data_IF_359435823722
#
_entry.id   IF_359435823722
#
_cell.length_a   1.000
_cell.length_b   1.000
_cell.length_c   1.000
_cell.angle_alpha   90.00
_cell.angle_beta   90.00
_cell.angle_gamma   90.00
#
_symmetry.space_group_name_H-M   'P 1'
#
loop_
_entity.id
_entity.type
_entity.pdbx_description
1 polymer ?
#
# COMPACT_ATOMS: atom_id res chain seq x y z
N UNK A 1 -30.23 20.15 5.71
CA UNK A 1 -30.04 18.75 5.30
C UNK A 1 -29.19 18.27 5.65
N UNK A 2 -27.96 17.82 6.73
CA UNK A 2 -26.92 17.21 7.12
C UNK A 2 -26.59 16.43 6.24
N UNK A 3 -26.19 16.06 5.30
CA UNK A 3 -25.25 14.41 5.18
C UNK A 3 -24.36 14.23 6.64
N UNK A 4 -25.34 13.38 6.93
CA UNK A 4 -24.07 12.84 7.96
C UNK A 4 -23.13 12.21 7.34
N UNK A 5 -22.06 12.70 7.56
CA UNK A 5 -20.39 12.30 7.45
C UNK A 5 -20.21 11.03 7.92
N UNK A 6 -20.91 10.19 7.78
CA UNK A 6 -20.27 8.30 8.08
C UNK A 6 -18.90 8.61 8.83
N UNK A 7 -18.54 8.95 9.41
CA UNK A 7 -17.31 8.82 10.11
C UNK A 7 -16.86 7.39 9.86
N UNK A 8 -16.25 6.72 8.92
CA UNK A 8 -16.41 4.98 8.35
C UNK A 8 -15.31 4.85 9.16
N UNK A 9 -13.81 5.61 9.76
CA UNK A 9 -12.65 5.15 10.39
C UNK A 9 -13.16 5.82 11.77
N UNK A 10 -12.69 5.22 13.27
CA UNK A 10 -12.81 5.77 14.19
C UNK A 10 -11.73 7.21 14.13
N UNK A 11 -11.89 7.67 14.95
CA UNK A 11 -11.39 9.21 15.54
C UNK A 11 -9.35 8.52 15.70
N UNK A 12 -9.58 6.92 16.45
CA UNK A 12 -7.75 6.59 16.31
C UNK A 12 -6.98 5.95 15.23
N UNK A 13 -8.55 5.57 14.14
CA UNK A 13 -7.77 4.86 12.58
C UNK A 13 -7.36 6.37 11.77
N UNK A 14 -6.23 6.78 11.89
CA UNK A 14 -6.06 7.24 10.60
C UNK A 14 -5.63 7.27 8.96
N UNK A 15 -6.39 7.41 8.27
CA UNK A 15 -6.40 7.14 6.99
C UNK A 15 -5.12 7.91 6.22
N UNK A 16 -4.46 7.03 5.90
CA UNK A 16 -2.72 7.42 5.32
C UNK A 16 -2.95 7.54 3.59
N UNK A 17 -3.27 6.60 3.49
CA UNK A 17 -3.66 6.50 2.01
C UNK A 17 -5.47 6.31 1.33
N UNK A 18 -5.55 7.09 0.47
CA UNK A 18 -7.11 6.98 -0.26
C UNK A 18 -7.33 7.33 -1.76
N UNK A 19 -7.71 6.23 -2.52
CA UNK A 19 -8.00 6.31 -3.94
C UNK A 19 -9.18 5.81 -4.27
N UNK A 20 -9.70 6.08 -5.70
CA UNK A 20 -10.44 5.08 -6.73
C UNK A 20 -9.43 4.18 -6.89
N UNK A 21 -10.30 2.75 -6.40
CA UNK A 21 -9.70 1.60 -7.32
C UNK A 21 -10.58 0.67 -7.92
N UNK A 22 -10.55 -0.44 -8.42
CA UNK A 22 -11.30 -1.52 -8.42
C UNK A 22 -10.58 -2.39 -8.36
N UNK A 23 -11.35 -3.73 -7.71
CA UNK A 23 -11.00 -4.95 -7.40
C UNK A 23 -11.91 -6.23 -8.50
N UNK A 24 -10.87 -7.17 -8.92
CA UNK A 24 -11.34 -8.07 -10.00
C UNK A 24 -11.50 -9.39 -9.44
N UNK A 25 -10.67 -9.79 -8.22
CA UNK A 25 -10.78 -11.02 -7.44
C UNK A 25 -10.35 -11.08 -6.09
N UNK A 26 -11.24 -11.34 -5.53
CA UNK A 26 -12.16 -12.76 -5.75
C UNK A 26 -13.18 -12.15 -5.92
N UNK A 27 -13.61 -10.96 -5.76
CA UNK A 27 -15.04 -9.81 -6.22
C UNK A 27 -14.65 -9.31 -7.22
N UNK A 28 -15.53 -9.02 -7.75
CA UNK A 28 -15.61 -8.27 -9.06
C UNK A 28 -16.19 -6.72 -7.87
N UNK A 29 -15.61 -5.08 -8.02
CA UNK A 29 -16.54 -3.94 -7.81
C UNK A 29 -15.41 -2.53 -8.29
N UNK A 30 -15.77 -1.81 -7.71
CA UNK A 30 -14.98 -0.55 -7.76
C UNK A 30 -15.59 0.26 -6.19
N UNK A 31 -14.55 1.19 -6.28
CA UNK A 31 -14.87 1.93 -5.04
C UNK A 31 -13.49 2.82 -4.37
N UNK A 32 -13.92 3.78 -3.36
CA UNK A 32 -12.89 4.09 -2.61
C UNK A 32 -11.80 3.24 -1.93
N UNK A 33 -10.57 2.99 -2.28
CA UNK A 33 -9.73 2.24 -1.44
C UNK A 33 -9.15 3.07 -0.44
N UNK A 34 -8.89 2.70 0.78
CA UNK A 34 -8.50 3.16 1.91
C UNK A 34 -7.24 2.55 2.75
N UNK A 35 -6.08 3.15 2.82
CA UNK A 35 -5.00 2.29 3.51
C UNK A 35 -4.88 3.23 5.01
N UNK A 36 -4.81 2.44 6.37
CA UNK A 36 -5.00 2.72 7.55
C UNK A 36 -3.51 2.46 8.10
N UNK A 37 -3.70 2.98 9.11
CA UNK A 37 -2.21 2.34 10.20
C UNK A 37 -2.77 0.99 10.82
N UNK A 38 -4.09 0.29 10.59
CA UNK A 38 -4.19 -0.81 10.77
C UNK A 38 -4.79 -1.72 9.91
N UNK A 39 -5.16 -1.44 8.48
CA UNK A 39 -5.97 -2.46 7.46
C UNK A 39 -6.28 -1.48 6.11
N UNK A 40 -6.69 -2.19 5.70
CA UNK A 40 -6.31 -1.90 3.81
C UNK A 40 -8.25 -2.22 3.59
N UNK A 41 -8.95 -1.30 3.23
CA UNK A 41 -10.29 -1.38 3.05
C UNK A 41 -10.42 -0.92 1.51
N UNK A 42 -11.51 -1.30 0.92
CA UNK A 42 -12.38 -0.94 -0.36
C UNK A 42 -13.85 -1.04 -0.78
N UNK A 43 -14.60 0.44 -0.21
CA UNK A 43 -15.59 0.52 -0.40
C UNK A 43 -16.19 0.75 -1.06
N UNK A 44 -17.09 0.39 -2.04
CA UNK A 44 -18.27 0.51 -2.81
C UNK A 44 -19.84 1.42 -2.24
N UNK A 45 -19.52 2.39 -2.92
CA UNK A 45 -20.55 3.29 -2.40
C UNK A 45 -21.67 3.39 -3.68
N UNK A 46 -23.07 2.30 -3.25
CA UNK A 46 -23.92 2.30 -3.99
C UNK A 46 -25.33 2.98 -4.07
N UNK A 47 -26.35 3.57 -4.53
CA UNK A 47 -27.70 3.74 -4.23
C UNK A 47 -28.10 5.19 -4.84
N UNK A 48 -28.93 5.56 -5.33
CA UNK A 48 -29.24 6.70 -6.06
C UNK A 48 -30.09 7.39 -4.62
N UNK A 49 -30.80 6.91 -4.04
CA UNK A 49 -31.73 7.77 -2.77
C UNK A 49 -31.02 7.73 -1.61
N UNK A 50 -30.43 6.17 -1.10
CA UNK A 50 -29.66 5.92 0.08
C UNK A 50 -28.38 5.68 -0.37
N UNK A 51 -27.48 6.46 -0.03
CA UNK A 51 -26.47 5.80 -0.39
C UNK A 51 -25.68 4.29 1.03
N UNK A 52 -25.81 3.45 0.22
CA UNK A 52 -25.35 2.21 1.06
C UNK A 52 -23.57 1.97 0.69
N UNK A 53 -23.10 1.73 1.62
CA UNK A 53 -21.19 1.50 2.20
C UNK A 53 -21.15 0.04 2.02
N UNK A 54 -20.77 -0.53 0.99
CA UNK A 54 -20.45 -2.19 1.13
C UNK A 54 -18.81 -2.21 1.20
N UNK A 55 -18.28 -2.75 2.24
CA UNK A 55 -16.46 -3.12 2.16
C UNK A 55 -16.72 -4.24 0.82
N UNK A 56 -15.76 -4.18 -0.17
CA UNK A 56 -15.77 -5.00 -0.84
C UNK A 56 -14.27 -5.62 -0.59
N UNK A 57 -13.22 -5.53 0.51
CA UNK A 57 -12.22 -5.85 0.89
C UNK A 57 -12.11 -4.81 2.45
N UNK A 58 -11.81 -5.77 3.15
CA UNK A 58 -11.63 -5.61 4.52
C UNK A 58 -10.37 -5.93 5.24
N UNK A 59 -8.95 -5.99 4.98
CA UNK A 59 -8.02 -6.57 5.87
C UNK A 59 -7.64 -5.98 6.22
N UNK A 60 -6.68 -6.88 7.29
CA UNK A 60 -5.47 -6.24 8.63
C UNK A 60 -4.44 -6.39 8.05
N UNK A 61 -3.17 -5.48 8.79
CA UNK A 61 -1.95 -5.54 7.98
C UNK A 61 -1.48 -7.00 8.56
N UNK A 62 -1.82 -7.61 9.18
CA UNK A 62 -1.31 -8.47 9.36
C UNK A 62 -1.88 -9.85 8.96
N UNK A 63 -2.73 -9.73 8.39
CA UNK A 63 -3.56 -10.51 7.68
C UNK A 63 -3.09 -10.67 6.23
N UNK A 64 -2.43 -9.60 6.01
CA UNK A 64 -2.12 -9.72 4.42
C UNK A 64 -0.56 -10.25 4.71
N UNK A 65 -0.37 -11.39 3.72
CA UNK A 65 0.90 -12.30 3.77
C UNK A 65 1.80 -11.65 2.57
N UNK A 66 1.64 -10.89 1.77
CA UNK A 66 2.57 -10.62 0.57
C UNK A 66 1.34 -9.34 -0.14
N UNK A 67 2.39 -8.68 -0.76
CA UNK A 67 1.74 -7.66 -1.89
C UNK A 67 2.75 -7.62 -3.11
N UNK A 68 2.25 -7.46 -4.10
CA UNK A 68 3.29 -7.53 -5.53
C UNK A 68 2.41 -6.71 -6.00
N UNK A 69 3.17 -5.91 -7.33
CA UNK A 69 2.82 -5.14 -8.20
C UNK A 69 2.66 -6.04 -9.45
N UNK A 70 1.78 -6.22 -10.66
CA UNK A 70 1.72 -7.33 -11.45
C UNK A 70 1.23 -6.60 -12.50
N UNK A 71 1.58 -7.40 -13.75
CA UNK A 71 1.21 -5.93 -15.02
C UNK A 71 2.53 -5.20 -15.90
N UNK A 72 2.71 -5.25 -17.34
CA UNK A 72 3.90 -4.74 -17.67
C UNK A 72 3.07 -3.38 -18.31
N UNK A 73 1.97 -3.37 -18.70
CA UNK A 73 1.11 -1.96 -19.33
C UNK A 73 0.47 -1.28 -18.29
N UNK A 74 -0.62 -2.50 -17.83
CA UNK A 74 -1.44 -2.10 -16.81
C UNK A 74 -1.30 -2.59 -15.53
N UNK A 75 -0.56 -1.72 -14.53
CA UNK A 75 0.04 -2.31 -12.73
C UNK A 75 -1.56 -2.80 -12.35
N UNK A 76 -1.10 -3.90 -12.02
CA UNK A 76 -2.15 -4.10 -10.44
C UNK A 76 -1.97 -4.41 -9.41
N UNK A 77 -2.24 -4.23 -8.72
CA UNK A 77 -1.47 -4.36 -6.95
C UNK A 77 -2.50 -5.75 -6.50
N UNK A 78 -1.68 -6.96 -6.26
CA UNK A 78 -1.72 -8.17 -5.65
C UNK A 78 -1.79 -7.93 -3.99
N UNK A 79 -2.44 -8.49 -4.15
CA UNK A 79 -2.75 -8.41 -2.42
C UNK A 79 -2.96 -9.91 -1.85
N UNK A 80 -2.23 -10.97 -1.38
CA UNK A 80 -2.31 -12.11 -0.68
C UNK A 80 -2.87 -12.11 0.59
N UNK A 81 -3.85 -12.11 1.14
CA UNK A 81 -4.24 -12.43 2.88
C UNK A 81 -4.38 -13.95 2.93
N UNK A 82 -3.86 -14.02 4.08
CA UNK A 82 -4.75 -15.33 5.17
C UNK A 82 -5.94 -15.33 5.37
N UNK A 83 -6.60 -16.35 5.05
CA UNK A 83 -8.06 -16.43 5.85
C UNK A 83 -7.92 -17.10 7.27
N UNK A 84 -8.78 -17.16 7.83
CA UNK A 84 -8.89 -17.74 9.03
C UNK A 84 -8.62 -19.41 9.10
N UNK A 85 -8.95 -19.87 7.66
CA UNK A 85 -8.69 -21.06 7.22
C UNK A 85 -7.16 -21.64 7.02
N UNK A 86 -6.39 -20.86 7.16
CA UNK A 86 -5.11 -21.01 6.69
C UNK A 86 -4.68 -20.83 5.32
N UNK A 87 -5.76 -20.77 4.39
CA UNK A 87 -5.15 -20.65 2.87
C UNK A 87 -5.70 -18.95 2.67
N UNK A 88 -4.17 -18.96 1.48
CA UNK A 88 -4.28 -17.86 1.44
C UNK A 88 -4.54 -17.28 0.19
N UNK A 89 -5.59 -16.46 -0.15
CA UNK A 89 -6.29 -15.72 -0.74
C UNK A 89 -5.64 -14.40 -1.34
N UNK A 90 -5.74 -14.48 -2.89
CA UNK A 90 -5.34 -13.02 -3.86
C UNK A 90 -6.15 -12.44 -4.17
N UNK A 91 -6.23 -11.06 -3.96
CA UNK A 91 -6.94 -9.90 -4.16
C UNK A 91 -6.39 -8.99 -4.94
N UNK A 92 -7.09 -8.93 -6.45
CA UNK A 92 -6.50 -8.16 -7.70
C UNK A 92 -7.20 -6.87 -7.61
N UNK A 93 -6.47 -5.81 -7.63
CA UNK A 93 -7.17 -4.54 -7.40
C UNK A 93 -6.40 -3.65 -8.21
N UNK A 94 -6.94 -2.86 -9.06
CA UNK A 94 -6.77 -1.97 -10.19
C UNK A 94 -6.62 -0.29 -9.47
N UNK A 95 -5.85 -0.27 -8.50
CA UNK A 95 -5.10 1.16 -7.73
C UNK A 95 -4.46 1.88 -8.78
N UNK A 96 -4.64 3.69 -8.41
CA UNK A 96 -3.90 4.29 -9.16
C UNK A 96 -2.53 4.13 -8.45
N UNK A 97 -1.39 3.96 -9.30
CA UNK A 97 0.01 3.99 -8.94
C UNK A 97 0.34 3.24 -7.72
N UNK A 98 -0.07 1.69 -7.72
CA UNK A 98 0.11 0.23 -7.29
C UNK A 98 1.21 0.02 -6.43
N UNK A 99 2.64 0.93 -6.86
CA UNK A 99 3.65 0.90 -6.36
C UNK A 99 3.63 1.82 -4.83
N UNK A 100 3.27 2.85 -5.10
CA UNK A 100 2.73 3.45 -3.59
C UNK A 100 2.24 2.53 -2.72
N UNK A 101 0.79 2.21 -3.02
CA UNK A 101 0.23 1.22 -2.19
C UNK A 101 1.38 -0.07 -1.70
N UNK A 102 1.84 -0.82 -2.55
CA UNK A 102 2.76 -1.80 -2.13
C UNK A 102 3.81 -0.54 -1.28
N UNK A 103 4.50 0.13 -1.45
CA UNK A 103 5.64 0.85 -0.35
C UNK A 103 5.17 1.11 1.04
N UNK A 104 3.62 1.69 0.90
CA UNK A 104 3.13 2.01 2.30
C UNK A 104 2.45 1.32 2.80
N UNK A 105 1.68 -0.16 2.51
CA UNK A 105 1.62 -1.56 3.25
C UNK A 105 2.77 -1.88 4.03
N UNK A 106 4.38 -2.07 3.24
CA UNK A 106 5.14 -2.59 3.30
C UNK A 106 6.01 -1.53 4.44
N UNK A 107 5.74 -0.54 4.60
CA UNK A 107 6.54 0.22 5.33
C UNK A 107 5.62 0.06 6.49
N UNK A 108 4.58 0.29 6.51
CA UNK A 108 3.34 0.24 7.95
C UNK A 108 3.70 -1.31 8.41
N UNK A 109 3.96 -2.50 7.45
CA UNK A 109 3.85 -3.76 8.65
C UNK A 109 5.43 -3.73 9.34
N UNK A 110 6.23 -3.01 8.39
CA UNK A 110 7.67 -2.84 9.03
C UNK A 110 7.63 -2.34 10.42
N UNK A 111 6.90 -1.19 10.79
CA UNK A 111 6.37 -0.35 11.74
C UNK A 111 5.86 -0.91 12.89
N UNK A 112 4.87 -2.23 12.85
CA UNK A 112 4.12 -3.34 13.04
C UNK A 112 5.00 -4.32 13.84
N UNK A 113 5.88 -4.35 13.00
CA UNK A 113 6.43 -5.92 13.26
C UNK A 113 8.06 -5.45 13.63
N UNK A 114 8.91 -5.09 14.63
CA UNK A 114 10.05 -5.28 15.03
C UNK A 114 10.82 -6.36 14.44
N UNK A 115 10.30 -7.27 13.83
CA UNK A 115 10.44 -8.63 13.17
C UNK A 115 11.22 -8.67 12.04
N UNK A 116 12.18 -8.75 11.52
CA UNK A 116 12.42 -9.18 10.02
C UNK A 116 11.35 -9.92 8.98
N UNK A 117 10.50 -8.96 8.11
CA UNK A 117 9.52 -8.96 7.51
C UNK A 117 10.91 -9.51 5.96
N UNK A 118 10.94 -10.44 5.86
CA UNK A 118 12.08 -10.68 4.59
C UNK A 118 11.19 -10.63 3.08
N UNK A 119 11.41 -9.36 2.23
CA UNK A 119 10.15 -9.16 1.03
C UNK A 119 10.92 -10.13 0.19
N UNK A 120 9.71 -11.20 -0.65
CA UNK A 120 10.55 -12.03 -1.73
C UNK A 120 11.30 -10.89 -2.18
N UNK A 121 12.58 -11.91 -2.55
CA UNK A 121 13.78 -11.43 -3.13
C UNK A 121 13.26 -11.78 -4.56
N UNK A 122 13.18 -10.77 -5.52
CA UNK A 122 13.27 -10.85 -6.82
C UNK A 122 15.01 -11.19 -6.71
N UNK A 123 15.31 -12.07 -7.99
CA UNK A 123 16.81 -12.26 -7.94
C UNK A 123 17.54 -11.43 -8.22
N UNK A 124 18.64 -11.16 -7.94
CA UNK A 124 19.52 -10.15 -7.91
C UNK A 124 20.18 -10.45 -9.32
N UNK A 125 20.06 -9.63 -9.77
CA UNK A 125 20.99 -9.73 -11.34
C UNK A 125 22.29 -9.14 -10.66
N UNK A 126 23.10 -9.85 -10.59
CA UNK A 126 25.10 -9.60 -10.88
C UNK A 126 25.81 -8.63 -10.21
N UNK A 127 26.39 -8.70 -8.98
CA UNK A 127 27.96 -7.83 -8.96
C UNK A 127 27.32 -6.38 -8.97
N UNK A 128 27.86 -5.99 -7.87
CA UNK A 128 28.82 -5.23 -7.30
C UNK A 128 29.22 -4.99 -5.72
N UNK A 129 29.91 -5.53 -4.80
CA UNK A 129 29.97 -5.35 -3.62
C UNK A 129 31.35 -5.05 -3.53
N UNK A 130 31.28 -3.73 -3.10
CA UNK A 130 32.19 -3.03 -2.39
C UNK A 130 31.72 -2.93 -0.81
N UNK A 131 32.26 -3.73 0.03
CA UNK A 131 32.42 -2.86 1.53
C UNK A 131 33.20 -1.84 1.65
N UNK A 132 32.63 -0.77 2.41
CA UNK A 132 32.67 -0.14 3.07
C UNK A 132 32.07 0.38 4.37
N UNK A 133 32.42 0.23 5.75
CA UNK A 133 31.80 0.43 6.67
C UNK A 133 32.13 1.96 6.96
N UNK A 134 30.74 2.53 7.15
CA UNK A 134 30.64 3.82 7.95
C UNK A 134 29.47 4.33 8.78
N UNK A 135 29.57 4.71 9.99
CA UNK A 135 28.64 4.68 11.09
C UNK A 135 27.48 5.62 11.03
N UNK A 136 26.12 5.06 11.88
CA UNK A 136 25.52 5.60 12.13
C UNK A 136 24.75 6.93 12.68
N UNK A 137 24.70 7.67 11.49
CA UNK A 137 23.99 9.00 11.18
C UNK A 137 22.52 9.28 11.27
N UNK A 138 21.80 9.04 11.74
CA UNK A 138 20.18 9.22 11.82
C UNK A 138 20.02 10.94 10.63
N UNK A 139 20.28 10.42 9.72
CA UNK A 139 19.57 11.38 8.71
C UNK A 139 18.25 11.13 8.57
N UNK A 140 17.55 12.47 8.45
CA UNK A 140 15.91 12.55 8.27
C UNK A 140 16.13 12.24 6.96
N UNK A 141 15.55 10.97 6.31
CA UNK A 141 15.09 11.01 5.03
C UNK A 141 13.83 11.65 4.38
N UNK A 142 13.51 12.05 3.43
CA UNK A 142 12.36 12.71 3.20
C UNK A 142 11.87 11.59 2.32
N UNK A 143 10.53 11.29 1.39
CA UNK A 143 10.20 10.73 0.38
C UNK A 143 9.98 11.73 -1.22
N UNK A 144 9.92 10.81 -1.72
CA UNK A 144 10.04 11.20 -3.49
C UNK A 144 8.63 12.35 -3.63
N UNK A 145 7.86 13.58 -3.80
CA UNK A 145 6.91 13.78 -3.94
C UNK A 145 6.18 13.07 -5.08
N UNK A 146 6.62 12.95 -6.34
CA UNK A 146 6.62 12.44 -7.50
C UNK A 146 6.29 10.43 -7.51
N UNK A 147 6.91 9.60 -6.54
CA UNK A 147 7.14 8.16 -6.52
C UNK A 147 6.98 7.82 -5.60
N UNK A 148 7.05 8.40 -4.04
CA UNK A 148 7.46 7.76 -3.08
C UNK A 148 8.65 7.66 -2.72
N UNK A 149 10.09 7.56 -3.40
CA UNK A 149 10.95 6.45 -2.80
C UNK A 149 11.68 7.58 -2.00
N UNK A 150 11.84 6.50 -1.32
CA UNK A 150 12.53 7.45 -0.08
C UNK A 150 14.16 7.33 -0.48
N UNK A 151 14.61 9.04 0.00
CA UNK A 151 15.34 10.26 -0.61
C UNK A 151 16.32 10.57 0.57
N UNK A 152 17.66 10.94 0.19
CA UNK A 152 18.16 11.91 1.11
C UNK A 152 17.66 12.99 1.40
N UNK A 153 18.26 13.23 2.51
CA UNK A 153 17.17 15.13 2.69
C UNK A 153 18.50 16.18 1.70
N UNK A 154 19.40 15.48 1.57
CA UNK A 154 20.15 16.35 0.54
C UNK A 154 19.31 16.47 -0.86
N UNK A 155 18.90 15.04 -1.64
CA UNK A 155 18.52 15.03 -2.62
C UNK A 155 17.75 16.32 -2.95
N UNK A 156 18.05 16.87 -4.51
CA UNK A 156 17.37 17.28 -5.35
C UNK A 156 16.89 16.98 -6.56
N UNK A 157 17.20 15.22 -6.68
CA UNK A 157 16.03 14.56 -7.77
C UNK A 157 16.20 13.34 -7.70
N UNK A 158 15.17 13.01 -7.72
CA UNK A 158 14.71 11.37 -7.26
C UNK A 158 15.71 10.53 -8.36
N UNK A 159 16.45 9.70 -7.36
CA UNK A 159 17.11 8.53 -8.54
C UNK A 159 16.16 7.85 -8.85
N UNK A 160 14.89 7.19 -8.61
CA UNK A 160 13.85 6.03 -8.72
C UNK A 160 12.98 6.77 -10.13
N UNK A 161 12.94 7.75 -10.59
CA UNK A 161 11.80 8.54 -11.47
C UNK A 161 12.74 9.66 -11.69
N UNK A 162 13.14 10.15 -11.90
CA UNK A 162 14.37 11.79 -12.24
C UNK A 162 13.31 12.72 -12.20
N UNK A 163 12.81 12.78 -10.81
CA UNK A 163 11.64 13.91 -10.70
C UNK A 163 12.77 14.64 -9.54
N UNK A 164 12.38 16.39 -9.69
CA UNK A 164 13.26 17.09 -8.70
C UNK A 164 12.65 17.05 -7.36
N UNK A 165 13.33 17.33 -6.54
CA UNK A 165 12.53 16.72 -4.82
C UNK A 165 13.04 18.21 -4.01
#
# INVERSE_FOLDING_TARGET
MTLKNVQLFGPDEPVLLSRHASIEQPVSGNGMLYLTDRRLILIHRSGVLRKTETPLLDLTLDEISYVRVEGTLWKVLVIGARTPGGRVVAYKVHAQNPGVWKAQIYSLKGSLGGIRFIPPRTPPSALNQTSHIAHPAQQATKFCIDCGHRLPPEAAFCSSCGGPQ
#
